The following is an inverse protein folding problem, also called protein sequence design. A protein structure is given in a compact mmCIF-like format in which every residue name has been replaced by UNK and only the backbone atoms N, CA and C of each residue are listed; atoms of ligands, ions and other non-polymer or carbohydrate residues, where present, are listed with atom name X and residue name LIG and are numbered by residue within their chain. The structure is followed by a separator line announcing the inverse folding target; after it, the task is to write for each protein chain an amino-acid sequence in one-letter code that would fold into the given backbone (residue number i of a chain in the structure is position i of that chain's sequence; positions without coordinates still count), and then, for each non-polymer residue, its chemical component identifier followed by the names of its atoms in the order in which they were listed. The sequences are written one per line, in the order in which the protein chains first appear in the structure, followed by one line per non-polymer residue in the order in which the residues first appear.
data_IF_880698051240
#
_entry.id   IF_880698051240
#
_cell.length_a   1.000
_cell.length_b   1.000
_cell.length_c   1.000
_cell.angle_alpha   90.00
_cell.angle_beta   90.00
_cell.angle_gamma   90.00
#
_symmetry.space_group_name_H-M   'P 1'
#
loop_
_entity.id
_entity.type
_entity.pdbx_description
1 polymer ?
#
# COMPACT_ATOMS: atom_id res chain seq x y z
N UNK A 1 13.74 19.05 6.78
CA UNK A 1 13.73 17.59 6.86
C UNK A 1 12.78 17.10 5.97
N UNK A 2 11.82 17.51 6.30
CA UNK A 2 10.12 16.81 5.64
C UNK A 2 10.01 17.30 4.75
N UNK A 3 9.64 18.55 4.67
CA UNK A 3 9.88 19.49 3.30
C UNK A 3 10.90 18.70 1.97
N UNK A 4 11.72 19.32 2.31
CA UNK A 4 12.96 18.51 1.42
C UNK A 4 12.95 16.75 0.69
N UNK A 5 12.46 16.83 2.02
CA UNK A 5 11.86 14.75 1.69
C UNK A 5 11.08 14.82 0.47
N UNK A 6 10.00 15.54 1.04
CA UNK A 6 8.44 15.85 -0.16
C UNK A 6 9.21 16.21 -1.39
N UNK A 7 9.74 16.94 -1.54
CA UNK A 7 10.41 17.85 -2.77
C UNK A 7 10.87 16.77 -3.40
N UNK A 8 12.00 16.23 -3.37
CA UNK A 8 12.80 14.85 -3.06
C UNK A 8 11.92 13.73 -3.77
N UNK A 9 10.73 13.74 -3.33
CA UNK A 9 9.70 12.16 -3.55
C UNK A 9 9.11 12.51 -4.81
N UNK A 10 8.48 14.36 -4.80
CA UNK A 10 7.69 14.39 -6.20
C UNK A 10 8.54 14.89 -7.13
N UNK A 11 9.94 14.87 -7.49
CA UNK A 11 10.89 14.59 -8.66
C UNK A 11 10.87 13.09 -8.64
N UNK A 12 11.16 11.94 -7.63
CA UNK A 12 11.01 10.44 -7.96
C UNK A 12 9.49 10.25 -8.31
N UNK A 13 9.10 10.99 -8.28
CA UNK A 13 7.61 10.42 -8.67
C UNK A 13 7.51 10.59 -10.12
N UNK A 14 7.85 11.95 -10.62
CA UNK A 14 7.35 12.56 -12.18
C UNK A 14 8.48 11.90 -12.94
N UNK A 15 9.73 11.28 -12.40
CA UNK A 15 10.82 10.48 -12.99
C UNK A 15 10.19 9.28 -12.99
N UNK A 16 9.40 8.66 -12.29
CA UNK A 16 8.93 7.25 -11.89
C UNK A 16 7.87 7.23 -12.89
N UNK A 17 6.75 8.11 -13.54
CA UNK A 17 5.95 8.38 -14.41
C UNK A 17 6.37 7.90 -15.80
N UNK A 18 7.71 7.88 -16.29
CA UNK A 18 8.30 7.28 -17.55
C UNK A 18 8.32 5.98 -17.40
N UNK A 19 8.59 5.65 -16.38
CA UNK A 19 8.94 3.71 -16.01
C UNK A 19 7.52 3.45 -16.09
N UNK A 20 6.44 3.73 -15.27
CA UNK A 20 4.80 3.55 -15.02
C UNK A 20 4.29 3.17 -15.39
N UNK A 21 4.06 2.96 -17.02
CA UNK A 21 3.56 2.10 -18.03
C UNK A 21 4.30 0.71 -18.36
N UNK A 22 5.56 0.90 -18.26
CA UNK A 22 6.06 -0.59 -18.11
C UNK A 22 6.25 -1.04 -16.82
N UNK A 23 6.10 -0.82 -15.76
CA UNK A 23 5.74 -1.26 -14.69
C UNK A 23 4.05 -2.17 -14.83
N UNK A 24 3.23 -1.56 -14.83
CA UNK A 24 1.94 -2.20 -14.66
C UNK A 24 2.14 -3.24 -15.69
N UNK A 25 2.05 -3.04 -17.00
CA UNK A 25 2.78 -4.20 -18.03
C UNK A 25 2.87 -5.44 -17.09
N UNK A 26 3.81 -5.25 -16.80
CA UNK A 26 5.14 -6.72 -16.57
C UNK A 26 4.37 -6.89 -14.94
N UNK A 27 3.54 -6.29 -14.52
CA UNK A 27 3.55 -6.57 -13.04
C UNK A 27 1.94 -7.13 -12.97
N UNK A 28 1.71 -8.56 -12.36
CA UNK A 28 0.39 -9.10 -12.46
C UNK A 28 -0.90 -8.35 -11.56
N UNK A 29 -1.48 -8.36 -12.18
CA UNK A 29 -2.72 -7.05 -11.35
C UNK A 29 -2.62 -7.80 -9.89
N UNK A 30 -3.07 -9.38 -9.84
CA UNK A 30 -3.29 -9.71 -8.58
C UNK A 30 -1.90 -8.91 -7.22
N UNK A 31 -0.79 -9.19 -8.07
CA UNK A 31 0.20 -8.66 -6.68
C UNK A 31 -0.03 -7.07 -6.67
N UNK A 32 -0.69 -6.50 -7.99
CA UNK A 32 -0.16 -5.01 -7.28
C UNK A 32 -1.91 -4.73 -6.61
N UNK A 33 -2.41 -5.16 -6.70
CA UNK A 33 -3.65 -4.76 -5.95
C UNK A 33 -3.98 -5.54 -4.86
N UNK A 34 -3.88 -6.84 -4.65
CA UNK A 34 -3.50 -7.73 -3.02
C UNK A 34 -2.51 -6.70 -2.28
N UNK A 35 -1.08 -6.25 -3.05
CA UNK A 35 -0.16 -5.14 -2.18
C UNK A 35 -1.35 -3.97 -1.70
N UNK A 36 -1.88 -3.37 -2.50
CA UNK A 36 -2.42 -1.99 -2.11
C UNK A 36 -3.95 -2.53 -0.98
N UNK A 37 -4.42 -3.52 -1.36
CA UNK A 37 -5.85 -4.56 -0.29
C UNK A 37 -5.02 -4.48 0.86
N UNK A 38 -3.51 -4.95 1.12
CA UNK A 38 -3.08 -5.22 2.32
C UNK A 38 -2.75 -3.89 3.47
N UNK A 39 -2.51 -3.13 2.49
CA UNK A 39 -1.92 -1.47 3.54
C UNK A 39 -3.57 -1.59 3.78
N UNK A 40 -4.45 -1.22 2.74
CA UNK A 40 -5.97 -0.54 3.19
C UNK A 40 -6.16 -1.65 4.25
N UNK A 41 -6.10 -2.99 4.58
CA UNK A 41 -6.64 -4.10 5.22
C UNK A 41 -5.87 -3.59 6.44
N UNK A 42 -4.36 -3.13 7.08
CA UNK A 42 -3.62 -3.25 7.85
C UNK A 42 -4.14 -1.84 8.36
N UNK A 43 -3.55 -0.76 7.33
CA UNK A 43 -3.42 0.38 7.98
C UNK A 43 -5.15 1.13 7.84
N UNK A 44 -5.90 1.31 7.07
CA UNK A 44 -7.01 1.66 7.33
C UNK A 44 -8.15 0.78 8.05
N UNK A 45 -8.16 -0.65 7.71
CA UNK A 45 -9.23 -1.09 8.52
C UNK A 45 -8.55 -2.09 10.12
N UNK A 46 -7.82 -2.90 9.97
CA UNK A 46 -7.24 -3.15 11.80
C UNK A 46 -7.02 -2.06 12.37
N UNK A 47 -6.23 -0.84 11.91
CA UNK A 47 -6.16 0.00 12.68
C UNK A 47 -7.18 0.95 14.03
N UNK A 48 -7.96 0.68 12.39
CA UNK A 48 -9.55 1.91 13.10
C UNK A 48 -9.93 1.13 13.50
N UNK A 49 -10.03 -0.73 13.21
CA UNK A 49 -10.82 -1.18 14.39
C UNK A 49 -10.26 -1.18 15.86
N UNK A 50 -8.88 -0.98 16.10
CA UNK A 50 -8.36 -0.67 17.34
C UNK A 50 -8.90 0.16 17.88
N UNK A 51 -9.10 1.53 17.40
CA UNK A 51 -8.98 2.61 17.49
C UNK A 51 -10.57 2.88 18.22
N UNK A 52 -11.62 2.34 17.67
CA UNK A 52 -13.11 1.99 17.40
C UNK A 52 -13.17 1.12 18.93
N UNK A 53 -12.76 -0.04 18.84
CA UNK A 53 -12.69 -0.52 19.85
C UNK A 53 -12.05 0.03 21.49
N UNK A 54 -11.26 0.49 21.44
CA UNK A 54 -10.24 1.73 22.75
C UNK A 54 -11.70 2.45 22.95
N UNK A 55 -12.24 3.15 22.11
CA UNK A 55 -13.33 4.23 22.47
C UNK A 55 -14.76 3.42 22.01
N UNK A 56 -15.68 2.29 22.40
CA UNK A 56 -16.50 1.77 21.57
C UNK A 56 -17.43 3.06 21.91
N UNK A 57 -18.05 3.18 22.92
CA UNK A 57 -19.55 4.34 23.21
C UNK A 57 -19.31 4.97 22.09
N UNK A 58 -18.09 5.66 21.18
CA UNK A 58 -18.61 6.89 20.19
C UNK A 58 -19.00 6.23 19.12
N UNK A 59 -17.81 5.01 19.07
CA UNK A 59 -17.75 4.72 17.46
C UNK A 59 -18.47 3.11 17.10
N UNK A 60 -18.62 2.51 18.12
CA UNK A 60 -18.95 0.93 17.87
C UNK A 60 -20.36 0.81 17.21
N UNK A 61 -21.08 1.76 17.64
CA UNK A 61 -22.99 1.83 16.93
C UNK A 61 -22.50 2.08 15.61
N UNK A 62 -21.49 3.11 15.53
CA UNK A 62 -21.85 3.60 13.98
C UNK A 62 -21.27 2.77 12.94
N UNK A 63 -20.74 2.13 13.44
CA UNK A 63 -19.35 0.87 12.71
C UNK A 63 -20.50 -0.16 12.60
N UNK A 64 -21.08 -0.62 13.44
CA UNK A 64 -22.82 -1.63 12.90
C UNK A 64 -23.25 -1.27 12.73
N UNK A 65 -23.76 0.10 12.07
CA UNK A 65 -24.65 0.59 11.23
C UNK A 65 -23.93 0.53 9.78
N UNK A 66 -22.66 1.20 9.52
CA UNK A 66 -22.31 1.13 8.39
C UNK A 66 -21.86 -0.41 7.83
N UNK A 67 -21.54 -1.05 8.67
CA UNK A 67 -21.45 -2.63 8.42
C UNK A 67 -23.15 -2.82 7.95
N UNK A 68 -24.03 -2.98 9.06
CA UNK A 68 -25.28 -3.50 8.44
C UNK A 68 -25.42 -3.03 6.82
N UNK A 69 -25.77 -2.18 6.77
CA UNK A 69 -25.89 -0.81 5.38
C UNK A 69 -25.12 -1.66 4.23
N UNK A 70 -24.14 -1.56 4.54
CA UNK A 70 -23.14 -2.24 3.49
C UNK A 70 -23.20 -3.70 3.09
N UNK A 71 -22.81 -4.36 4.07
CA UNK A 71 -23.52 -5.57 3.80
C UNK A 71 -24.69 -6.47 3.24
N UNK A 72 -25.58 -6.01 3.80
CA UNK A 72 -27.00 -6.00 3.13
C UNK A 72 -27.44 -5.06 1.85
N UNK A 73 -26.37 -4.18 0.95
CA UNK A 73 -26.80 -3.62 0.80
C UNK A 73 -27.86 -2.50 0.55
N UNK A 74 -28.28 -1.96 1.64
CA UNK A 74 -29.52 -1.52 2.15
C UNK A 74 -29.43 -0.13 1.87
N UNK A 75 -30.42 0.59 1.56
CA UNK A 75 -30.21 1.72 1.08
C UNK A 75 -31.16 2.92 2.74
N UNK A 76 -30.29 3.44 2.85
CA UNK A 76 -30.58 4.23 3.90
C UNK A 76 -32.42 5.02 3.27
N UNK A 77 -33.24 5.65 4.36
CA UNK A 77 -33.89 6.29 3.63
C UNK A 77 -33.74 7.54 3.64
N UNK A 78 -34.37 7.98 2.81
CA UNK A 78 -34.08 9.49 2.05
C UNK A 78 -32.86 9.43 1.01
N UNK A 79 -31.86 8.19 1.26
CA UNK A 79 -30.68 7.40 0.23
C UNK A 79 -30.13 8.10 0.92
N UNK A 80 -29.81 8.78 1.75
CA UNK A 80 -28.52 9.51 2.74
C UNK A 80 -27.70 8.12 2.75
N UNK A 81 -25.89 8.34 2.72
CA UNK A 81 -24.85 7.51 2.30
C UNK A 81 -24.56 7.10 4.13
N UNK A 82 -24.48 5.90 3.86
CA UNK A 82 -24.58 5.29 5.26
C UNK A 82 -23.33 5.97 6.44
N UNK A 83 -21.90 6.22 5.72
CA UNK A 83 -20.92 6.45 6.40
C UNK A 83 -21.49 8.29 6.35
N UNK A 84 -22.50 8.98 6.28
CA UNK A 84 -22.43 10.50 6.80
C UNK A 84 -22.81 9.84 8.01
N UNK A 85 -24.16 8.79 8.02
CA UNK A 85 -25.49 8.39 9.00
C UNK A 85 -24.38 8.21 10.19
N UNK A 86 -23.30 7.15 9.89
CA UNK A 86 -22.48 6.98 11.04
C UNK A 86 -21.39 8.02 11.59
N UNK A 87 -20.96 8.74 10.65
CA UNK A 87 -20.35 9.94 11.18
C UNK A 87 -20.95 10.74 12.08
N UNK A 88 -22.33 10.83 11.79
CA UNK A 88 -22.88 12.25 12.38
C UNK A 88 -24.17 10.93 13.53
N UNK A 89 -23.62 10.05 13.85
CA UNK A 89 -24.04 9.10 15.02
C UNK A 89 -23.24 9.42 16.30
N UNK A 90 -21.99 8.90 15.70
CA UNK A 90 -20.46 9.10 16.40
C UNK A 90 -20.50 10.65 17.24
N UNK A 91 -20.57 11.11 16.08
CA UNK A 91 -20.92 13.19 16.60
C UNK A 91 -21.70 13.28 17.67
N UNK A 92 -22.55 12.59 17.39
CA UNK A 92 -23.85 13.05 18.51
C UNK A 92 -23.37 12.69 19.67
N UNK A 93 -23.45 11.33 19.28
CA UNK A 93 -22.81 10.17 20.81
C UNK A 93 -21.89 10.98 21.60
N UNK A 94 -20.73 11.54 21.13
CA UNK A 94 -19.58 12.23 21.23
C UNK A 94 -19.90 13.26 22.21
N UNK A 95 -20.56 14.23 21.51
CA UNK A 95 -21.41 15.49 22.37
C UNK A 95 -21.93 15.24 23.81
N UNK A 96 -22.86 14.16 23.36
CA UNK A 96 -24.18 13.93 24.53
C UNK A 96 -23.52 13.26 25.61
N UNK A 97 -22.17 12.39 25.28
CA UNK A 97 -21.61 11.42 26.25
C UNK A 97 -20.73 12.18 26.97
N UNK A 98 -21.02 13.79 26.73
CA UNK A 98 -19.47 14.60 27.55
C UNK A 98 -18.06 14.19 26.89
N UNK A 99 -18.07 13.81 25.94
CA UNK A 99 -16.54 13.58 25.66
C UNK A 99 -16.10 14.68 24.28
N UNK A 100 -16.60 15.56 24.46
CA UNK A 100 -16.20 16.84 23.45
C UNK A 100 -16.09 18.42 24.87
N UNK A 101 -15.02 19.25 24.22
CA UNK A 101 -15.00 20.40 25.32
C UNK A 101 -15.37 21.21 24.11
N UNK A 102 -16.55 21.79 24.94
CA UNK A 102 -17.15 22.98 24.88
C UNK A 102 -16.31 24.59 24.44
N UNK A 103 -15.54 24.23 25.36
CA UNK A 103 -14.29 25.44 25.63
C UNK A 103 -13.20 25.50 24.72
N UNK A 104 -12.98 24.43 24.15
CA UNK A 104 -11.94 24.17 23.46
C UNK A 104 -12.86 24.37 21.83
N UNK A 105 -13.76 23.78 21.67
CA UNK A 105 -14.46 24.51 20.15
C UNK A 105 -14.77 25.95 20.62
N UNK A 106 -15.39 26.56 21.34
CA UNK A 106 -14.98 28.05 21.48
C UNK A 106 -14.19 29.12 21.44
N UNK A 107 -12.94 28.86 22.32
CA UNK A 107 -11.79 29.16 20.86
C UNK A 107 -11.02 29.06 20.24
N UNK A 108 -11.59 27.58 19.43
CA UNK A 108 -11.25 27.32 18.17
C UNK A 108 -12.18 28.32 17.22
N UNK A 109 -13.20 28.96 17.89
CA UNK A 109 -13.85 29.94 16.82
C UNK A 109 -13.22 31.48 16.72
N UNK A 110 -12.41 31.95 17.91
CA UNK A 110 -12.33 33.01 18.27
C UNK A 110 -10.58 33.28 17.66
N UNK A 111 -9.80 31.54 17.28
CA UNK A 111 -8.60 31.89 16.45
C UNK A 111 -8.68 31.54 14.88
N UNK A 112 -10.04 31.85 15.02
CA UNK A 112 -9.98 31.78 13.15
C UNK A 112 -9.27 33.16 12.29
N UNK A 113 -8.09 32.85 11.70
CA UNK A 113 -7.57 33.64 10.66
C UNK A 113 -7.57 32.94 9.51
N UNK A 114 -7.17 33.93 8.28
CA UNK A 114 -7.15 33.25 7.16
C UNK A 114 -5.52 32.97 7.18
N UNK A 115 -5.25 31.38 6.40
CA UNK A 115 -4.52 30.63 6.89
C UNK A 115 -4.13 30.34 4.70
N UNK A 116 -3.57 31.41 4.12
CA UNK A 116 -3.08 31.27 2.60
C UNK A 116 -1.90 30.30 2.81
N UNK A 117 -1.41 29.95 1.72
CA UNK A 117 -0.55 28.67 1.28
C UNK A 117 0.89 29.82 1.28
N UNK A 118 1.85 29.38 2.50
CA UNK A 118 2.87 29.88 2.80
C UNK A 118 4.58 29.72 1.85
N UNK A 119 4.52 30.54 0.78
CA UNK A 119 6.42 29.70 0.52
C UNK A 119 7.03 29.34 1.19
N UNK A 120 7.46 27.72 1.14
CA UNK A 120 8.64 27.32 2.46
C UNK A 120 9.42 27.06 1.35
N UNK A 121 10.42 27.66 -0.07
CA UNK A 121 11.32 27.70 -0.38
C UNK A 121 12.73 27.59 0.28
N UNK A 122 12.71 28.42 1.32
CA UNK A 122 14.23 28.89 1.98
C UNK A 122 13.92 26.98 2.90
N UNK A 123 12.62 27.33 3.39
CA UNK A 123 12.71 25.68 4.39
C UNK A 123 13.06 24.31 3.72
N UNK A 124 12.79 24.21 2.70
CA UNK A 124 13.23 23.04 1.48
C UNK A 124 14.72 23.25 1.14
N UNK A 125 15.60 24.57 0.97
CA UNK A 125 16.94 24.77 0.87
C UNK A 125 17.51 23.97 1.94
N UNK A 126 17.52 24.64 3.29
CA UNK A 126 17.69 24.58 4.76
C UNK A 126 17.53 22.90 5.01
N UNK A 127 16.75 22.31 4.47
CA UNK A 127 16.21 20.83 4.64
C UNK A 127 16.84 20.32 3.74
N UNK A 128 17.25 20.69 2.81
CA UNK A 128 18.43 19.34 1.96
C UNK A 128 19.56 19.35 1.85
N UNK A 129 19.96 20.32 2.71
CA UNK A 129 21.48 20.35 3.57
C UNK A 129 21.21 18.69 4.51
N UNK A 130 20.25 18.56 4.87
CA UNK A 130 20.05 17.74 6.66
C UNK A 130 19.36 16.32 6.01
N UNK A 131 18.82 16.31 4.55
CA UNK A 131 18.19 15.28 4.37
C UNK A 131 18.76 14.16 3.52
N UNK A 132 20.26 14.85 3.89
CA UNK A 132 21.10 13.69 2.40
C UNK A 132 21.64 12.25 3.34
N UNK A 133 21.93 12.56 5.09
CA UNK A 133 21.50 11.61 5.44
C UNK A 133 20.60 10.29 5.29
N UNK A 134 20.21 11.14 5.18
CA UNK A 134 18.55 10.19 5.33
C UNK A 134 17.64 9.91 3.96
N UNK A 135 18.52 10.16 2.93
CA UNK A 135 17.76 9.82 1.12
C UNK A 135 18.05 8.06 1.61
N UNK A 136 18.82 7.69 2.25
CA UNK A 136 18.32 6.13 2.35
C UNK A 136 17.34 5.52 2.78
N UNK A 137 16.32 6.66 3.97
CA UNK A 137 15.23 6.24 4.07
C UNK A 137 13.88 6.87 3.49
N UNK A 138 14.03 7.92 2.66
CA UNK A 138 13.83 8.71 1.68
C UNK A 138 13.54 8.33 0.71
N UNK A 139 14.36 7.43 -0.57
CA UNK A 139 14.41 6.86 -1.35
C UNK A 139 13.29 5.83 -1.46
N UNK A 140 13.15 4.62 -0.81
CA UNK A 140 12.06 3.10 -0.32
C UNK A 140 10.96 4.02 -0.08
N UNK A 141 10.48 4.66 0.73
CA UNK A 141 9.09 5.69 0.91
C UNK A 141 8.89 6.35 -0.08
N UNK A 142 9.16 6.99 -0.83
CA UNK A 142 9.13 7.69 -2.34
C UNK A 142 8.84 6.85 -3.42
N UNK A 143 9.70 5.80 -3.44
CA UNK A 143 9.35 4.76 -4.33
C UNK A 143 7.93 4.16 -3.98
N UNK A 144 7.80 3.73 -2.80
CA UNK A 144 7.03 3.45 -1.97
C UNK A 144 5.37 4.17 -2.39
N UNK A 145 5.60 5.50 -2.79
CA UNK A 145 4.07 6.42 -2.74
C UNK A 145 4.05 6.59 -4.45
N UNK A 146 5.03 6.42 -5.23
CA UNK A 146 4.60 6.52 -7.02
C UNK A 146 3.93 5.18 -6.93
N UNK A 147 4.39 3.64 -6.17
CA UNK A 147 3.72 2.44 -6.75
C UNK A 147 2.15 2.55 -6.39
N UNK A 148 1.93 3.06 -4.79
CA UNK A 148 0.50 3.04 -4.92
C UNK A 148 -0.30 4.07 -5.91
N UNK A 149 0.48 5.12 -6.50
CA UNK A 149 -0.11 5.94 -7.66
C UNK A 149 -0.69 4.99 -8.93
N UNK A 150 0.37 4.21 -9.16
CA UNK A 150 0.39 3.39 -9.94
C UNK A 150 -0.53 2.14 -9.89
N UNK A 151 -0.87 1.77 -9.03
CA UNK A 151 -1.56 0.68 -7.64
C UNK A 151 -3.10 1.29 -8.17
N UNK A 152 -3.43 2.45 -7.75
CA UNK A 152 -4.58 3.32 -7.66
C UNK A 152 -5.00 3.78 -8.84
N UNK A 153 -4.23 3.63 -10.07
CA UNK A 153 -4.70 3.67 -11.38
C UNK A 153 -5.39 2.36 -12.42
N UNK A 154 -4.80 1.21 -11.69
CA UNK A 154 -5.02 -0.06 -12.11
C UNK A 154 -6.18 -0.31 -11.68
N UNK A 155 -6.30 0.02 -10.09
CA UNK A 155 -7.56 -0.02 -9.52
C UNK A 155 -8.89 0.29 -9.92
N UNK A 156 -8.74 1.84 -10.82
CA UNK A 156 -9.19 2.79 -11.92
C UNK A 156 -9.71 1.70 -12.72
N UNK A 157 -8.83 1.53 -13.28
CA UNK A 157 -8.74 0.79 -14.32
C UNK A 157 -9.56 -0.64 -14.84
N UNK A 158 -9.91 -1.15 -13.27
CA UNK A 158 -10.55 -2.45 -12.96
C UNK A 158 -12.05 -1.92 -12.53
N UNK A 159 -12.27 -0.86 -12.16
CA UNK A 159 -13.38 -0.51 -12.05
C UNK A 159 -14.52 0.41 -13.11
N UNK A 160 -13.75 -0.11 -14.31
CA UNK A 160 -14.20 0.99 -15.90
C UNK A 160 -13.61 2.54 -16.18
N UNK A 161 -12.78 2.95 -15.07
CA UNK A 161 -11.98 4.42 -15.54
C UNK A 161 -10.74 4.73 -16.23
N UNK A 162 -10.67 4.09 -16.96
CA UNK A 162 -8.87 4.22 -17.93
C UNK A 162 -8.21 5.72 -17.75
N UNK A 163 -7.52 5.92 -16.70
CA UNK A 163 -6.75 7.04 -16.65
C UNK A 163 -5.57 6.82 -17.10
N UNK A 164 -4.46 7.70 -18.04
CA UNK A 164 -3.40 7.60 -18.24
C UNK A 164 -2.52 7.92 -17.30
N UNK A 165 -2.01 6.59 -17.07
CA UNK A 165 -0.80 6.19 -15.72
C UNK A 165 0.45 7.80 -15.65
N UNK A 166 0.99 7.39 -17.06
CA UNK A 166 2.13 8.63 -17.20
C UNK A 166 1.43 9.70 -16.46
N UNK A 167 0.40 9.94 -17.20
CA UNK A 167 -0.48 11.60 -16.79
C UNK A 167 -0.80 11.75 -15.52
N UNK A 168 -1.39 10.85 -15.12
CA UNK A 168 -1.86 10.42 -13.59
C UNK A 168 -0.39 11.16 -12.30
N UNK A 169 0.73 10.39 -12.51
CA UNK A 169 1.68 10.18 -11.99
C UNK A 169 2.35 11.84 -11.95
N UNK A 170 2.60 12.13 -13.21
CA UNK A 170 2.93 13.64 -13.22
C UNK A 170 2.59 14.21 -12.35
N UNK A 171 0.98 14.31 -12.64
CA UNK A 171 -0.11 15.15 -11.51
C UNK A 171 0.09 14.87 -10.30
N UNK A 172 0.29 14.37 -9.90
CA UNK A 172 0.81 13.64 -8.57
C UNK A 172 2.15 14.15 -8.08
N UNK A 173 3.30 14.04 -8.42
CA UNK A 173 4.14 14.18 -8.12
C UNK A 173 4.54 15.78 -8.24
N UNK A 174 4.18 16.39 -9.06
CA UNK A 174 3.51 17.31 -9.27
C UNK A 174 2.66 18.46 -8.50
N UNK A 175 1.69 17.56 -7.95
CA UNK A 175 1.32 18.12 -6.81
C UNK A 175 1.75 17.92 -5.44
N UNK A 176 3.06 17.35 -5.39
CA UNK A 176 3.87 16.88 -3.96
C UNK A 176 4.79 17.71 -4.41
N UNK A 177 5.21 18.66 -5.14
CA UNK A 177 6.20 19.36 -5.41
C UNK A 177 5.51 20.76 -4.77
N UNK A 178 4.40 20.99 -5.58
CA UNK A 178 3.80 22.55 -5.46
C UNK A 178 3.74 22.65 -4.00
N UNK A 179 2.82 21.11 -3.32
CA UNK A 179 2.26 21.39 -2.15
C UNK A 179 3.83 21.32 -1.31
N UNK A 180 4.87 20.86 -1.71
CA UNK A 180 6.54 21.00 -0.57
C UNK A 180 6.51 22.24 -0.15
N UNK A 181 6.52 23.15 -1.67
CA UNK A 181 6.50 24.79 -2.37
C UNK A 181 6.04 25.55 -0.95
N UNK A 182 4.33 25.29 -0.66
CA UNK A 182 3.86 25.71 -0.30
C UNK A 182 3.75 25.33 1.61
N UNK A 183 5.15 24.16 1.85
CA UNK A 183 5.06 23.87 3.47
C UNK A 183 4.58 22.47 3.62
N UNK A 184 3.83 21.86 2.51
CA UNK A 184 3.18 20.31 2.67
C UNK A 184 4.50 19.50 2.93
N UNK A 185 4.27 18.93 4.07
CA UNK A 185 5.80 17.64 4.43
C UNK A 185 5.20 16.32 3.98
N UNK A 186 4.07 16.42 3.38
CA UNK A 186 3.59 14.90 2.88
C UNK A 186 3.13 14.54 1.10
N UNK A 187 3.73 13.59 0.86
CA UNK A 187 3.37 13.63 -0.65
C UNK A 187 2.37 13.29 -0.80
N UNK A 188 1.55 13.42 -2.23
CA UNK A 188 -0.14 13.19 -2.35
C UNK A 188 0.28 12.11 -2.89
N UNK A 189 -1.17 11.04 -2.73
CA UNK A 189 -1.21 10.15 -3.95
C UNK A 189 -2.70 10.16 -4.52
N UNK A 190 -2.82 9.35 -5.64
CA UNK A 190 -4.79 9.24 -6.16
C UNK A 190 -5.20 8.15 -4.72
N UNK A 191 -6.71 8.60 -4.96
CA UNK A 191 -7.41 8.48 -4.18
C UNK A 191 -7.79 7.04 -3.88
N UNK A 192 -7.09 6.54 -2.74
CA UNK A 192 -7.19 5.37 -2.31
C UNK A 192 -8.96 4.99 -2.03
N UNK A 193 -8.84 3.37 -2.45
CA UNK A 193 -10.83 3.02 -2.81
C UNK A 193 -11.65 3.95 -3.88
N UNK A 194 -11.13 4.56 -4.87
CA UNK A 194 -11.76 4.78 -6.06
C UNK A 194 -12.78 3.87 -6.43
N UNK A 195 -12.82 2.23 -6.43
CA UNK A 195 -13.92 1.37 -6.81
C UNK A 195 -15.16 1.68 -5.88
N UNK A 196 -14.85 1.81 -4.59
CA UNK A 196 -15.66 2.34 -3.63
C UNK A 196 -16.37 3.58 -3.79
N UNK A 197 -15.91 4.58 -3.96
CA UNK A 197 -16.44 6.16 -4.48
C UNK A 197 -17.26 5.93 -5.76
N UNK A 198 -16.91 5.28 -6.85
CA UNK A 198 -17.72 4.50 -8.14
C UNK A 198 -18.45 3.91 -7.34
N UNK A 199 -18.39 3.13 -6.80
CA UNK A 199 -19.55 2.24 -6.73
C UNK A 199 -21.13 2.91 -6.27
N UNK A 200 -21.11 4.12 -5.73
CA UNK A 200 -21.74 5.15 -4.87
C UNK A 200 -22.13 6.16 -6.08
N UNK A 201 -21.59 6.60 -7.07
CA UNK A 201 -22.03 7.14 -7.99
C UNK A 201 -21.40 8.61 -8.10
N UNK A 202 -20.21 8.45 -7.31
CA UNK A 202 -19.46 9.71 -7.64
C UNK A 202 -18.53 9.71 -8.72
N UNK A 203 -17.96 11.25 -9.21
CA UNK A 203 -18.11 11.45 -10.56
C UNK A 203 -16.76 12.58 -10.14
N UNK A 204 -16.23 13.07 -11.06
CA UNK A 204 -15.15 14.13 -11.36
C UNK A 204 -15.54 15.46 -10.42
N UNK A 205 -17.14 15.80 -10.36
CA UNK A 205 -17.34 16.47 -9.54
C UNK A 205 -17.34 16.90 -8.19
N UNK A 206 -17.37 15.08 -7.72
CA UNK A 206 -17.18 14.89 -6.34
C UNK A 206 -15.35 15.57 -5.97
N UNK A 207 -14.46 14.72 -6.50
CA UNK A 207 -13.09 15.56 -6.51
C UNK A 207 -12.96 17.39 -6.62
N UNK A 208 -13.83 17.38 -7.84
CA UNK A 208 -13.34 19.21 -7.48
C UNK A 208 -14.26 19.93 -6.40
N UNK A 209 -15.32 19.34 -6.17
CA UNK A 209 -16.23 19.51 -4.51
C UNK A 209 -15.41 19.54 -3.33
N UNK A 210 -14.92 18.30 -3.23
CA UNK A 210 -13.94 18.60 -2.35
C UNK A 210 -12.18 18.94 -2.15
N UNK A 211 -12.31 19.06 -3.49
CA UNK A 211 -10.88 20.28 -3.12
C UNK A 211 -11.22 21.65 -2.92
N UNK A 212 -12.04 22.04 -3.17
CA UNK A 212 -12.93 23.34 -3.18
C UNK A 212 -13.47 23.06 -2.04
N UNK A 213 -13.95 22.99 -0.77
CA UNK A 213 -14.55 22.60 0.16
C UNK A 213 -12.80 22.60 1.37
N UNK A 214 -11.92 21.63 0.91
CA UNK A 214 -10.57 21.45 1.97
C UNK A 214 -9.53 23.06 1.74
N UNK A 215 -9.99 23.72 0.35
CA UNK A 215 -9.16 24.79 0.64
C UNK A 215 -10.30 25.89 0.69
N UNK A 216 -11.34 26.08 0.90
CA UNK A 216 -12.34 26.82 2.12
C UNK A 216 -11.75 26.75 3.41
N UNK A 217 -11.57 25.26 3.99
CA UNK A 217 -11.13 25.23 5.18
C UNK A 217 -10.19 25.48 6.04
N UNK A 218 -9.31 24.92 4.61
CA UNK A 218 -7.73 25.40 5.31
C UNK A 218 -7.08 26.61 5.01
N UNK A 219 -7.55 27.59 3.52
CA UNK A 219 -7.14 29.01 3.32
C UNK A 219 -8.19 29.96 4.55
N UNK A 220 -9.48 29.57 5.06
CA UNK A 220 -10.04 30.39 6.01
C UNK A 220 -9.80 29.55 7.56
N UNK A 221 -8.67 28.89 7.44
CA UNK A 221 -8.47 28.36 9.35
C UNK A 221 -9.55 28.49 9.57
N UNK A 222 -10.59 27.28 9.00
CA UNK A 222 -11.53 26.67 10.22
C UNK A 222 -11.24 25.29 10.51
N UNK A 223 -10.35 24.47 9.91
CA UNK A 223 -9.74 23.69 10.39
C UNK A 223 -9.91 22.88 11.92
N UNK A 224 -8.88 24.28 12.60
CA UNK A 224 -9.41 23.85 14.29
C UNK A 224 -10.57 23.75 14.42
N UNK A 225 -11.94 24.23 14.04
CA UNK A 225 -13.48 24.07 14.30
C UNK A 225 -13.80 22.60 13.91
N UNK A 226 -13.69 22.39 12.92
CA UNK A 226 -13.80 21.25 12.48
C UNK A 226 -13.15 19.89 13.51
N UNK A 227 -11.61 19.85 13.82
CA UNK A 227 -11.15 19.19 14.57
C UNK A 227 -11.99 18.91 15.90
N UNK A 228 -12.57 20.21 16.29
CA UNK A 228 -12.94 19.92 17.63
C UNK A 228 -14.49 20.20 17.85
N UNK A 229 -15.33 19.59 16.45
CA UNK A 229 -16.76 19.40 16.16
C UNK A 229 -16.44 17.79 15.74
N UNK A 230 -15.51 17.60 14.79
CA UNK A 230 -16.29 15.65 15.10
C UNK A 230 -14.27 15.10 15.38
N UNK A 231 -14.72 14.12 16.34
CA UNK A 231 -13.90 13.80 17.13
C UNK A 231 -13.26 12.68 16.29
N UNK A 232 -11.81 12.35 16.16
CA UNK A 232 -11.25 11.35 15.62
C UNK A 232 -11.88 10.07 15.38
N UNK A 233 -12.31 9.50 16.82
CA UNK A 233 -12.20 8.13 16.27
C UNK A 233 -13.95 7.79 15.01
N UNK A 234 -14.79 8.84 15.50
CA UNK A 234 -16.10 8.87 14.62
C UNK A 234 -15.95 8.98 13.11
N UNK A 235 -14.48 9.29 12.79
CA UNK A 235 -14.10 8.83 11.17
C UNK A 235 -13.56 7.74 10.66
N UNK A 236 -13.53 6.84 11.87
CA UNK A 236 -12.72 5.83 11.74
C UNK A 236 -13.79 4.20 11.02
N UNK A 237 -14.91 4.38 11.72
CA UNK A 237 -15.91 3.44 10.68
C UNK A 237 -15.88 3.46 9.25
N UNK A 238 -15.53 4.82 8.39
CA UNK A 238 -15.32 4.74 6.69
C UNK A 238 -13.93 4.17 6.68
N UNK A 239 -13.24 4.17 7.85
CA UNK A 239 -11.83 3.84 6.91
C UNK A 239 -11.86 2.25 7.09
N UNK A 240 -12.39 1.69 7.90
CA UNK A 240 -12.73 0.11 7.96
C UNK A 240 -13.64 -0.27 6.85
N UNK A 241 -14.41 0.46 6.61
CA UNK A 241 -15.32 0.26 4.81
C UNK A 241 -14.50 0.32 3.72
N UNK A 242 -14.00 1.35 3.50
CA UNK A 242 -12.32 1.43 2.11
C UNK A 242 -11.65 0.57 2.33
N UNK A 243 -11.36 -0.08 3.72
CA UNK A 243 -10.17 -0.98 3.55
C UNK A 243 -10.83 -2.17 3.10
N UNK A 244 -11.88 -2.58 3.93
CA UNK A 244 -12.83 -4.17 3.45
C UNK A 244 -13.28 -4.10 2.29
N UNK A 245 -13.80 -2.98 1.06
CA UNK A 245 -14.20 -2.86 -0.55
C UNK A 245 -12.71 -2.97 -0.72
N UNK A 246 -11.49 -2.56 -0.38
CA UNK A 246 -10.23 -2.63 -1.19
C UNK A 246 -9.98 -3.86 -1.42
N UNK A 247 -10.32 -4.81 -0.14
CA UNK A 247 -9.89 -6.63 -0.37
C UNK A 247 -10.77 -7.13 -1.20
N UNK A 248 -12.00 -6.73 -0.59
CA UNK A 248 -13.06 -7.40 -1.65
C UNK A 248 -12.94 -7.20 -3.43
N UNK A 249 -12.64 -6.00 -3.51
CA UNK A 249 -12.03 -5.68 -4.89
C UNK A 249 -10.72 -6.57 -5.24
N UNK A 250 -10.06 -6.61 -4.96
CA UNK A 250 -9.05 -7.12 -5.21
C UNK A 250 -8.50 -8.63 -5.19
N UNK A 251 -9.47 -9.28 -4.36
CA UNK A 251 -9.96 -10.49 -5.05
C UNK A 251 -10.53 -11.33 -5.76
N UNK A 252 -11.68 -10.02 -6.38
CA UNK A 252 -12.63 -10.13 -7.15
C UNK A 252 -12.56 -9.90 -8.41
N UNK A 253 -10.97 -8.78 -8.61
CA UNK A 253 -10.64 -8.61 -9.93
C UNK A 253 -9.58 -9.49 -10.38
N UNK A 254 -8.96 -10.49 -9.48
CA UNK A 254 -7.99 -11.17 -9.38
C UNK A 254 -7.97 -12.76 -10.42
N UNK A 255 -7.24 -13.00 -10.54
CA UNK A 255 -7.62 -14.81 -11.34
C UNK A 255 -7.81 -15.37 -9.81
N UNK A 256 -8.54 -16.72 -9.80
CA UNK A 256 -8.73 -17.18 -8.65
C UNK A 256 -7.19 -18.35 -8.28
N UNK A 257 -6.61 -18.35 -9.55
CA UNK A 257 -5.54 -19.19 -9.20
C UNK A 257 -4.51 -18.21 -8.33
N UNK A 258 -4.49 -16.85 -8.58
CA UNK A 258 -3.51 -16.29 -8.13
C UNK A 258 -4.01 -15.53 -6.54
N UNK A 259 -4.91 -15.80 -5.97
CA UNK A 259 -5.51 -16.08 -4.41
C UNK A 259 -4.23 -16.31 -3.46
N UNK A 260 -3.61 -17.05 -3.84
CA UNK A 260 -2.52 -17.09 -2.68
C UNK A 260 -1.28 -15.82 -2.47
N UNK A 261 -0.95 -15.70 -3.68
CA UNK A 261 -0.03 -14.47 -3.72
C UNK A 261 -0.64 -12.77 -3.29
N UNK A 262 -2.06 -12.54 -3.52
CA UNK A 262 -3.04 -11.68 -2.78
C UNK A 262 -2.98 -11.63 -1.14
N UNK A 263 -3.10 -13.14 -0.69
CA UNK A 263 -2.85 -13.18 0.74
C UNK A 263 -1.59 -12.98 1.26
N UNK A 264 -0.65 -13.78 0.38
CA UNK A 264 0.86 -13.85 0.85
C UNK A 264 1.07 -12.35 1.22
N UNK A 265 0.94 -11.26 0.41
CA UNK A 265 0.96 -9.81 0.32
C UNK A 265 0.78 -8.92 1.49
N UNK A 266 -0.66 -9.65 2.44
CA UNK A 266 -0.63 -9.19 3.68
C UNK A 266 0.55 -9.28 4.17
N UNK A 267 1.53 -10.29 4.80
CA UNK A 267 2.13 -10.94 5.57
C UNK A 267 2.98 -9.54 5.85
N UNK A 268 4.09 -9.04 4.74
CA UNK A 268 5.01 -7.81 5.58
C UNK A 268 4.45 -6.57 5.93
N UNK A 269 3.27 -6.59 5.62
CA UNK A 269 2.55 -5.33 6.07
C UNK A 269 1.55 -5.65 7.20
N UNK A 270 1.53 -7.21 7.74
CA UNK A 270 1.17 -7.09 8.64
C UNK A 270 2.29 -6.81 9.66
N UNK A 271 3.30 -7.52 9.55
CA UNK A 271 4.75 -7.52 10.51
C UNK A 271 4.92 -6.13 10.59
N UNK A 272 4.72 -4.96 9.60
CA UNK A 272 5.27 -3.80 9.82
C UNK A 272 4.63 -3.19 10.79
N UNK A 273 2.71 -3.43 10.42
CA UNK A 273 2.09 -2.67 12.02
C UNK A 273 2.60 -3.49 13.10
N UNK A 274 3.06 -4.34 12.96
CA UNK A 274 3.58 -5.40 14.63
C UNK A 274 4.54 -4.82 15.18
N UNK A 275 5.43 -4.26 14.55
CA UNK A 275 7.05 -3.79 14.59
C UNK A 275 6.17 -1.94 15.00
N UNK A 276 5.33 -1.51 14.06
CA UNK A 276 4.92 -0.63 14.76
C UNK A 276 4.76 -0.62 16.46
N UNK A 277 3.41 -1.20 16.41
CA UNK A 277 3.01 -1.54 17.69
C UNK A 277 4.18 -2.03 18.91
N UNK A 278 5.31 -2.69 18.43
CA UNK A 278 5.84 -3.03 19.31
C UNK A 278 6.95 -1.67 19.90
N UNK A 279 6.87 -0.80 18.99
CA UNK A 279 7.83 0.37 19.11
C UNK A 279 7.33 1.28 19.92
N UNK A 280 5.39 1.07 19.26
CA UNK A 280 4.79 1.99 20.58
C UNK A 280 5.05 1.59 22.01
N UNK A 281 4.84 0.33 21.99
CA UNK A 281 4.73 -0.04 23.56
C UNK A 281 5.77 -0.11 24.26
N UNK A 282 7.33 -0.78 23.54
CA UNK A 282 8.59 0.01 24.23
C UNK A 282 8.51 1.04 24.65
N UNK A 283 8.31 2.20 24.01
CA UNK A 283 7.97 3.22 24.32
C UNK A 283 7.59 3.92 24.86
N UNK A 284 6.17 3.81 25.22
CA UNK A 284 5.36 3.99 26.43
C UNK A 284 5.80 3.04 27.60
N UNK A 285 6.89 1.99 27.41
CA UNK A 285 7.60 1.49 28.58
C UNK A 285 8.75 2.67 28.98
N UNK A 286 9.13 3.24 28.52
CA UNK A 286 10.18 4.21 28.68
C UNK A 286 11.32 3.84 27.95
N UNK A 287 11.44 2.55 27.28
CA UNK A 287 12.51 2.38 26.90
C UNK A 287 12.62 1.97 25.18
N UNK A 288 13.42 0.84 24.37
CA UNK A 288 13.39 1.19 22.97
C UNK A 288 14.15 -0.37 23.00
N UNK A 289 13.88 -0.79 21.39
CA UNK A 289 14.38 -2.20 20.93
C UNK A 289 15.87 -2.06 20.81
N UNK A 290 16.65 -1.11 20.81
CA UNK A 290 17.84 -1.34 21.27
C UNK A 290 18.27 -1.04 22.49
N UNK A 291 18.06 -1.02 23.84
CA UNK A 291 18.04 -1.28 25.37
C UNK A 291 17.59 -2.37 25.46
N UNK A 292 16.38 -2.95 25.28
CA UNK A 292 15.78 -3.96 25.51
C UNK A 292 16.43 -5.41 24.94
N UNK A 293 16.91 -5.02 23.48
CA UNK A 293 17.04 -6.56 22.62
C UNK A 293 16.56 -7.21 22.77
N UNK A 294 16.97 -7.83 21.10
CA UNK A 294 16.08 -9.14 20.61
C UNK A 294 15.95 -10.50 21.57
N UNK A 295 16.75 -10.25 22.21
CA UNK A 295 16.98 -11.73 23.31
C UNK A 295 15.77 -11.74 24.53
N UNK A 296 15.68 -10.48 24.63
CA UNK A 296 13.99 -10.35 25.86
C UNK A 296 12.89 -11.11 25.10
N UNK A 297 12.97 -11.02 23.99
CA UNK A 297 11.42 -11.45 22.96
C UNK A 297 11.60 -13.05 22.72
N UNK A 298 13.08 -13.37 21.95
CA UNK A 298 13.03 -14.72 22.17
C UNK A 298 13.00 -15.62 23.41
N UNK A 299 12.97 -15.21 24.55
CA UNK A 299 12.94 -15.67 26.04
C UNK A 299 11.42 -15.74 26.11
N UNK A 300 10.53 -14.95 25.64
CA UNK A 300 8.90 -14.68 25.65
C UNK A 300 8.45 -15.62 24.22
N UNK A 301 9.57 -16.26 23.30
CA UNK A 301 8.66 -16.94 22.50
C UNK A 301 7.99 -16.53 21.02
N UNK A 302 8.62 -15.12 20.90
CA UNK A 302 8.54 -14.22 19.96
C UNK A 302 9.21 -13.59 19.15
N UNK A 303 9.28 -14.02 17.45
CA UNK A 303 10.54 -13.98 16.66
C UNK A 303 10.24 -12.73 16.67
N UNK A 304 10.65 -11.59 17.45
CA UNK A 304 10.60 -10.17 17.05
C UNK A 304 11.73 -9.69 15.85
N UNK A 305 12.70 -10.58 15.75
CA UNK A 305 13.89 -10.50 14.62
C UNK A 305 13.08 -10.44 13.02
N UNK A 306 11.81 -11.65 13.15
CA UNK A 306 11.47 -11.95 12.00
C UNK A 306 10.60 -10.71 11.53
N UNK A 307 10.07 -10.13 12.51
CA UNK A 307 9.05 -8.92 12.54
C UNK A 307 10.02 -7.76 12.14
N UNK A 308 10.84 -6.97 12.43
CA UNK A 308 11.54 -6.02 12.14
C UNK A 308 12.08 -6.54 10.50
N UNK A 309 12.91 -7.63 10.66
CA UNK A 309 12.94 -8.20 8.84
C UNK A 309 12.20 -7.63 8.06
N UNK A 310 10.70 -8.32 8.32
CA UNK A 310 9.90 -8.05 7.29
C UNK A 310 9.38 -6.54 7.36
N UNK A 311 9.19 -5.98 8.21
CA UNK A 311 8.74 -4.81 8.65
C UNK A 311 9.50 -3.79 7.47
N UNK A 312 11.23 -4.00 7.41
CA UNK A 312 11.73 -2.49 6.49
C UNK A 312 11.36 -2.71 4.88
N UNK A 313 10.79 -1.71 4.47
CA UNK A 313 10.47 -1.98 2.84
C UNK A 313 9.20 -2.73 2.82
N UNK A 314 8.41 -3.30 3.91
CA UNK A 314 7.24 -3.70 4.19
C UNK A 314 6.41 -4.04 2.61
N UNK A 315 5.95 -2.61 1.99
CA UNK A 315 5.25 -2.28 0.50
C UNK A 315 5.85 -2.55 -0.07
N UNK A 316 7.25 -2.79 -0.22
CA UNK A 316 7.97 -2.83 -1.55
C UNK A 316 8.02 -4.85 -1.26
N UNK A 317 8.64 -5.27 -0.48
CA UNK A 317 8.35 -6.63 0.34
C UNK A 317 7.64 -7.47 -0.83
N UNK A 318 6.23 -7.17 -0.16
CA UNK A 318 5.05 -7.40 -0.17
C UNK A 318 4.53 -7.56 -1.87
N UNK A 319 4.79 -6.11 -2.23
CA UNK A 319 4.69 -6.49 -3.83
C UNK A 319 5.42 -7.25 -4.71
N UNK A 320 6.87 -7.44 -4.23
CA UNK A 320 8.01 -8.08 -4.46
C UNK A 320 7.77 -9.99 -4.73
N UNK A 321 7.02 -10.31 -3.48
CA UNK A 321 6.62 -11.50 -3.32
C UNK A 321 5.64 -12.03 -3.84
N UNK A 322 4.52 -11.28 -3.89
CA UNK A 322 3.44 -11.18 -4.30
C UNK A 322 3.71 -11.74 -6.04
N UNK A 323 4.42 -11.02 -6.82
CA UNK A 323 5.12 -10.61 -7.96
C UNK A 323 5.38 -12.07 -8.39
N UNK A 324 6.44 -12.45 -7.82
CA UNK A 324 7.34 -13.41 -7.68
C UNK A 324 6.19 -15.30 -7.63
N UNK A 325 5.41 -14.91 -6.51
CA UNK A 325 4.23 -15.69 -6.27
C UNK A 325 3.33 -16.19 -7.39
N UNK A 326 2.90 -14.89 -7.54
CA UNK A 326 1.97 -14.86 -9.29
C UNK A 326 3.38 -15.66 -10.37
N UNK A 327 3.93 -15.47 -10.91
CA UNK A 327 4.82 -15.92 -11.77
C UNK A 327 5.11 -17.53 -11.27
N UNK A 328 5.48 -18.02 -10.29
CA UNK A 328 5.87 -19.12 -9.94
C UNK A 328 4.58 -20.15 -10.41
N UNK A 329 3.01 -19.36 -9.92
CA UNK A 329 1.97 -20.32 -10.38
C UNK A 329 1.87 -20.07 -11.58
N UNK A 330 2.31 -19.45 -12.49
CA UNK A 330 2.08 -19.50 -13.89
C UNK A 330 3.18 -20.14 -14.49
N UNK A 331 3.87 -20.77 -13.69
CA UNK A 331 5.21 -21.52 -14.03
C UNK A 331 5.96 -20.73 -15.11
N UNK A 332 6.07 -19.12 -15.37
CA UNK A 332 7.01 -17.72 -16.14
C UNK A 332 8.20 -18.28 -14.84
N UNK A 333 8.63 -19.50 -14.89
CA UNK A 333 10.23 -19.25 -14.18
C UNK A 333 11.34 -18.11 -14.60
N UNK A 334 11.67 -17.80 -15.73
CA UNK A 334 12.59 -16.17 -15.98
C UNK A 334 11.96 -15.22 -15.45
N UNK A 335 10.33 -14.63 -15.14
CA UNK A 335 10.26 -14.12 -14.78
C UNK A 335 10.04 -13.89 -12.99
N UNK A 336 10.04 -15.03 -12.62
CA UNK A 336 10.31 -15.36 -11.36
C UNK A 336 11.98 -15.51 -10.86
N UNK A 337 12.16 -15.77 -11.35
CA UNK A 337 13.78 -15.56 -11.42
C UNK A 337 14.11 -14.01 -11.69
N UNK A 338 14.21 -13.31 -12.63
CA UNK A 338 14.09 -11.69 -12.63
C UNK A 338 13.62 -10.79 -11.55
N UNK A 339 12.24 -11.42 -10.67
CA UNK A 339 11.86 -10.58 -9.83
C UNK A 339 12.30 -11.09 -8.21
N UNK A 340 12.89 -12.46 -8.46
CA UNK A 340 13.81 -12.66 -7.16
C UNK A 340 15.35 -12.07 -7.19
N UNK A 341 15.88 -11.81 -8.13
CA UNK A 341 17.20 -11.46 -8.44
C UNK A 341 16.97 -9.71 -8.20
N UNK A 342 15.79 -8.59 -8.91
CA UNK A 342 15.59 -7.75 -8.23
C UNK A 342 15.52 -7.60 -6.78
N UNK A 343 14.42 -8.63 -5.90
CA UNK A 343 14.48 -8.93 -4.68
C UNK A 343 15.82 -8.76 -3.71
N UNK A 344 17.10 -9.51 -4.73
CA UNK A 344 18.10 -9.71 -3.79
C UNK A 344 18.44 -8.31 -4.00
N UNK A 345 18.68 -8.30 -5.13
CA UNK A 345 19.36 -5.98 -5.16
C UNK A 345 18.68 -5.09 -4.20
N UNK A 346 17.85 -5.34 -4.19
CA UNK A 346 16.99 -4.29 -3.17
C UNK A 346 17.03 -4.72 -1.86
N UNK A 347 17.44 -5.68 -1.65
CA UNK A 347 17.55 -6.72 -0.41
C UNK A 347 19.62 -6.01 -0.36
N UNK A 348 19.99 -6.17 -1.00
CA UNK A 348 21.33 -6.16 -1.15
C UNK A 348 22.16 -4.49 -0.69
N UNK A 349 21.02 -3.46 -1.35
CA UNK A 349 20.97 -1.98 -0.96
C UNK A 349 20.42 -1.82 -0.07
N UNK A 350 19.58 -2.68 0.76
CA UNK A 350 18.62 -2.24 2.15
C UNK A 350 17.27 -1.25 1.43
N UNK A 351 16.64 -1.61 0.29
CA UNK A 351 15.37 -1.22 0.11
C UNK A 351 14.57 -2.07 1.07
N UNK A 352 14.94 -2.94 1.24
CA UNK A 352 14.03 -4.24 1.63
C UNK A 352 14.97 -5.02 3.15
N UNK A 353 14.37 -5.64 3.93
CA UNK A 353 14.91 -6.08 5.21
C UNK A 353 16.27 -5.37 5.98
N UNK A 354 16.35 -4.30 5.42
CA UNK A 354 17.27 -3.01 6.32
C UNK A 354 16.49 -1.46 6.77
N UNK A 355 17.49 -1.25 7.77
CA UNK A 355 16.11 -0.03 8.56
C UNK A 355 17.32 1.17 7.69
N UNK A 356 18.21 1.15 7.05
CA UNK A 356 18.62 2.24 5.77
C UNK A 356 19.54 1.34 4.42
N UNK A 357 19.33 2.20 3.77
CA UNK A 357 20.00 1.77 2.54
C UNK A 357 21.79 1.79 2.65
N UNK A 358 22.03 0.83 2.38
CA UNK A 358 23.98 0.53 1.91
C UNK A 358 24.24 -0.56 1.33
N UNK A 359 25.28 -0.82 1.00
CA UNK A 359 26.01 -1.83 -0.11
C UNK A 359 26.29 -3.54 1.19
N UNK A 360 25.48 -4.25 0.71
CA UNK A 360 25.22 -5.36 1.84
C UNK A 360 25.33 -4.88 3.19
N UNK A 361 24.28 -4.54 3.53
CA UNK A 361 23.69 -4.03 4.58
C UNK A 361 23.58 -5.83 5.91
N UNK A 362 24.41 -5.36 6.99
CA UNK A 362 24.30 -6.92 7.74
C UNK A 362 23.14 -7.40 8.18
N UNK A 363 21.92 -6.89 8.42
CA UNK A 363 20.76 -6.91 8.26
C UNK A 363 19.87 -7.69 7.43
N UNK A 364 20.17 -7.12 6.49
CA UNK A 364 19.47 -7.59 4.57
C UNK A 364 20.32 -8.51 4.10
N UNK A 365 22.02 -8.46 4.05
CA UNK A 365 22.60 -9.59 3.97
C UNK A 365 22.40 -11.23 3.00
N UNK A 366 22.01 -11.76 4.63
CA UNK A 366 21.33 -13.24 4.38
C UNK A 366 19.98 -13.32 3.51
N UNK A 367 18.97 -12.59 3.48
CA UNK A 367 17.66 -12.04 2.59
C UNK A 367 18.49 -11.67 1.23
N UNK A 368 19.37 -11.22 0.53
CA UNK A 368 19.95 -11.03 -0.58
C UNK A 368 20.54 -12.22 -0.67
N UNK A 369 21.49 -12.77 -0.18
CA UNK A 369 21.93 -14.29 -0.85
C UNK A 369 20.79 -15.25 -0.90
N UNK A 370 19.93 -15.67 -0.07
CA UNK A 370 18.80 -16.71 -0.28
C UNK A 370 17.91 -15.87 -1.50
N UNK A 371 17.92 -14.62 -1.90
CA UNK A 371 16.76 -14.30 -2.89
C UNK A 371 17.78 -14.83 -4.39
N UNK A 372 18.91 -14.56 -4.41
CA UNK A 372 20.18 -14.67 -5.44
C UNK A 372 20.04 -16.39 -5.59
N UNK A 373 19.79 -17.13 -4.53
CA UNK A 373 20.13 -18.67 -4.56
C UNK A 373 18.19 -18.94 -5.02
N UNK A 374 17.15 -18.53 -4.29
CA UNK A 374 16.30 -18.09 -5.38
C UNK A 374 15.97 -17.60 -6.90
N UNK A 375 16.61 -17.14 -7.37
CA UNK A 375 16.53 -16.56 -8.41
C UNK A 375 17.38 -18.08 -9.59
N UNK A 376 18.34 -18.52 -8.96
CA UNK A 376 19.16 -19.66 -9.65
C UNK A 376 18.25 -21.02 -9.81
N UNK A 377 17.46 -20.53 -8.79
CA UNK A 377 16.39 -22.55 -8.73
C UNK A 377 15.41 -21.83 -9.50
N UNK A 378 15.42 -20.19 -9.92
CA UNK A 378 13.86 -20.59 -11.10
C UNK A 378 14.40 -20.47 -12.44
N UNK A 379 15.81 -20.06 -12.41
CA UNK A 379 16.46 -20.52 -13.74
C UNK A 379 16.94 -22.15 -14.12
N UNK A 380 17.32 -23.49 -12.95
CA UNK A 380 17.17 -24.49 -13.11
C UNK A 380 15.57 -25.03 -13.57
N UNK A 381 14.60 -24.72 -12.53
CA UNK A 381 13.15 -25.09 -13.19
C UNK A 381 13.04 -24.57 -14.37
N UNK A 382 13.55 -23.24 -14.73
CA UNK A 382 13.14 -23.36 -16.38
C UNK A 382 14.10 -24.32 -17.53
N UNK A 383 14.79 -24.39 -17.04
CA UNK A 383 15.96 -25.49 -17.91
C UNK A 383 15.43 -26.52 -17.96
N UNK A 384 15.19 -27.54 -17.00
CA UNK A 384 14.56 -28.47 -16.67
C UNK A 384 13.34 -28.84 -17.45
N UNK A 385 12.02 -28.01 -17.14
CA UNK A 385 11.35 -27.81 -17.65
C UNK A 385 11.50 -27.97 -19.39
N UNK A 386 12.51 -27.65 -19.47
CA UNK A 386 12.60 -26.76 -21.23
C UNK A 386 13.06 -28.28 -21.98
N UNK A 387 14.17 -28.91 -21.29
CA UNK A 387 14.64 -30.05 -21.58
C UNK A 387 13.76 -31.01 -21.82
N UNK A 388 12.79 -31.39 -20.75
CA UNK A 388 12.31 -32.41 -20.61
C UNK A 388 10.49 -32.22 -21.71
N UNK A 389 10.82 -31.11 -22.32
CA UNK A 389 9.70 -30.54 -23.54
C UNK A 389 10.26 -30.70 -24.59
N UNK A 390 11.52 -30.77 -25.04
CA UNK A 390 12.01 -31.14 -26.04
C UNK A 390 12.69 -33.35 -25.75
N UNK A 391 12.78 -33.82 -25.17
CA UNK A 391 12.86 -34.92 -24.90
C UNK A 391 11.39 -35.37 -25.05
N UNK A 392 9.90 -34.97 -24.96
CA UNK A 392 8.47 -35.50 -25.03
C UNK A 392 8.51 -35.01 -26.89
N UNK A 393 9.03 -34.19 -27.34
CA UNK A 393 8.92 -34.01 -28.83
C UNK A 393 10.25 -35.05 -29.77
N UNK A 394 11.23 -35.69 -29.21
CA UNK A 394 11.91 -36.41 -29.81
C UNK A 394 11.05 -37.93 -29.49
N UNK A 395 10.65 -37.82 -28.43
CA UNK A 395 9.57 -39.33 -28.15
C UNK A 395 8.74 -39.61 -29.43
N UNK A 396 7.81 -38.29 -29.50
CA UNK A 396 6.77 -38.12 -30.28
C UNK A 396 7.12 -38.48 -31.77
N UNK A 397 8.09 -37.95 -32.35
CA UNK A 397 8.62 -37.79 -32.93
C UNK A 397 8.99 -39.24 -34.05
N UNK A 398 10.26 -39.75 -33.09
CA UNK A 398 10.69 -41.14 -33.12
C UNK A 398 9.49 -41.96 -33.05
N UNK A 399 8.32 -42.74 -32.21
CA UNK A 399 6.83 -42.79 -32.54
C UNK A 399 6.38 -42.96 -33.72
N UNK A 400 6.38 -41.68 -34.14
CA UNK A 400 5.48 -41.48 -35.65
C UNK A 400 6.51 -41.78 -36.66
N UNK A 401 8.14 -42.03 -36.74
CA UNK A 401 8.74 -42.55 -37.32
C UNK A 401 8.61 -44.11 -37.25
N UNK A 402 8.30 -44.67 -36.35
CA UNK A 402 8.15 -46.20 -36.32
C UNK A 402 7.09 -46.72 -37.02
N UNK A 403 6.02 -45.76 -36.90
CA UNK A 403 4.95 -46.33 -37.05
C UNK A 403 4.48 -45.91 -38.94
N UNK A 404 5.86 -45.23 -39.22
CA UNK A 404 5.53 -44.90 -40.87
C UNK A 404 6.56 -45.97 -41.21
N UNK A 405 7.37 -46.61 -40.39
CA UNK A 405 8.35 -47.94 -41.13
C UNK A 405 7.66 -49.06 -41.10
N UNK A 406 6.96 -49.32 -39.87
CA UNK A 406 6.11 -50.60 -39.45
C UNK A 406 4.91 -50.80 -40.85
N UNK A 407 4.25 -49.15 -41.14
CA UNK A 407 3.50 -48.94 -42.01
C UNK A 407 4.02 -49.84 -43.46
N UNK A 408 5.48 -48.91 -44.07
CA UNK A 408 5.93 -49.40 -45.24
C UNK A 408 6.21 -51.03 -45.37
N UNK A 409 6.48 -51.29 -44.39
CA UNK A 409 6.37 -53.12 -44.21
C UNK A 409 5.44 -54.04 -44.55
N UNK A 410 4.10 -53.26 -43.72
CA UNK A 410 3.11 -53.83 -44.14
C UNK A 410 2.38 -53.46 -45.55
N UNK A 411 2.64 -52.98 -45.98
CA UNK A 411 1.93 -52.76 -47.93
C UNK A 411 3.22 -53.70 -48.53
N UNK A 412 4.10 -53.83 -48.03
CA UNK A 412 5.45 -54.91 -48.91
C UNK A 412 4.86 -56.27 -49.11
N UNK A 413 3.86 -56.50 -48.37
CA UNK A 413 3.70 -58.19 -48.50
C UNK A 413 2.50 -58.46 -48.76
#
# INVERSE_FOLDING_TARGET
MGLAACFIGGFIEVLGAFAGKWIVKITPTAALLGNLASGAVVWLSLVSMLNIFDQPLISLLSLIVILVTFLSKLRLPFGIPAGVVGVMLSVAIAWLSGNMDFSALSSAFTNVSPAPPQPAIMDIFHGMKKVLPFLPVVLPLQISNFICTLQGCESARKAGDNYPVRRSMIVDGAGTLIGSIFGCPFPTTVYYGHPGWKSIGARAGYSVINAAVYAVLCFGGLMGIIVNVIPYTAVMPILVFVGLVSAAQAVKVSPRRHLPAVFLSLIPIVAQYLATAIDAALQAAGTGIEQLGYRAFEVAAFPVGGVYALSQGALLTSLFLAVWTCFVIDRRFIAAAVTSLALAFASATGFTHAPALGFLPQSSRVFAAIYLVASLICLLLYFIRNSRFFEKQSEEKDEISENEDTSFERVAE
#
